data_IF_733933635674
#
_entry.id   IF_733933635674
#
_cell.length_a   1.000
_cell.length_b   1.000
_cell.length_c   1.000
_cell.angle_alpha   90.00
_cell.angle_beta   90.00
_cell.angle_gamma   90.00
#
_symmetry.space_group_name_H-M   'P 1'
#
loop_
_entity.id
_entity.type
_entity.pdbx_description
1 polymer ?
#
# COMPACT_ATOMS: atom_id res chain seq x y z
N UNK A 1 23.39 20.41 11.53
CA UNK A 1 22.70 19.47 11.97
C UNK A 1 21.42 19.57 11.08
N UNK A 2 21.22 17.98 10.22
CA UNK A 2 19.94 17.57 9.03
C UNK A 2 18.69 17.36 9.51
N UNK A 3 18.09 18.40 9.65
CA UNK A 3 16.48 17.99 9.72
C UNK A 3 16.09 16.94 8.85
N UNK A 4 16.07 15.72 8.64
CA UNK A 4 15.59 14.67 8.35
C UNK A 4 14.01 14.72 8.18
N UNK A 5 13.36 15.21 7.42
CA UNK A 5 11.87 15.56 7.13
C UNK A 5 11.35 13.93 7.30
N UNK A 6 10.57 13.51 8.16
CA UNK A 6 10.06 12.26 7.77
C UNK A 6 8.31 12.37 7.92
N UNK A 7 8.56 12.58 5.81
CA UNK A 7 7.38 12.59 5.36
C UNK A 7 7.14 10.93 5.07
N UNK A 8 5.97 10.50 4.05
CA UNK A 8 5.11 9.79 4.08
C UNK A 8 4.59 8.91 4.99
N UNK A 9 5.60 8.43 5.71
CA UNK A 9 5.75 6.43 6.22
C UNK A 9 4.73 6.67 7.09
N UNK A 10 3.96 7.29 8.10
CA UNK A 10 3.42 7.51 9.19
C UNK A 10 1.50 7.06 8.06
N UNK A 11 1.33 7.60 7.16
CA UNK A 11 0.17 7.16 6.59
C UNK A 11 -0.25 5.86 5.92
N UNK A 12 1.51 5.57 5.01
CA UNK A 12 1.48 3.92 4.95
C UNK A 12 0.93 2.89 6.04
N UNK A 13 2.62 3.38 7.05
CA UNK A 13 1.85 2.24 7.95
C UNK A 13 0.42 2.31 8.79
N UNK A 14 -0.31 3.45 8.86
CA UNK A 14 -1.62 3.57 9.06
C UNK A 14 -2.13 2.88 8.20
N UNK A 15 -2.65 3.02 6.94
CA UNK A 15 -3.09 2.29 6.06
C UNK A 15 -3.16 0.94 6.29
N UNK A 16 -1.41 0.32 6.18
CA UNK A 16 -1.15 -1.05 6.36
C UNK A 16 -1.59 -1.58 7.49
N UNK A 17 -1.52 -0.80 8.78
CA UNK A 17 -2.53 -1.27 10.23
C UNK A 17 -3.83 -1.39 10.10
N UNK A 18 -4.72 -0.54 9.40
CA UNK A 18 -6.04 -0.58 8.34
C UNK A 18 -6.25 -2.60 8.45
N UNK A 19 -5.96 -2.31 7.35
CA UNK A 19 -5.87 -3.93 6.56
C UNK A 19 -5.33 -5.28 7.60
N UNK A 20 -4.35 -4.66 8.56
CA UNK A 20 -4.19 -5.66 9.31
C UNK A 20 -4.70 -5.70 10.33
N UNK A 21 -6.06 -5.27 10.51
CA UNK A 21 -6.89 -5.01 11.97
C UNK A 21 -7.88 -5.62 11.10
N UNK A 22 -8.37 -5.60 10.27
CA UNK A 22 -9.37 -6.36 9.27
C UNK A 22 -8.83 -7.96 9.67
N UNK A 23 -7.79 -7.89 8.85
CA UNK A 23 -6.90 -9.64 8.89
C UNK A 23 -7.47 -10.30 10.26
N UNK A 24 -6.90 -9.69 11.21
CA UNK A 24 -7.07 -9.97 12.92
C UNK A 24 -8.48 -10.50 12.93
N UNK A 25 -9.32 -9.55 13.00
CA UNK A 25 -10.58 -9.94 13.06
C UNK A 25 -11.39 -10.69 12.65
N UNK A 26 -10.86 -10.93 11.50
CA UNK A 26 -11.21 -12.69 10.85
C UNK A 26 -10.57 -13.17 11.18
N UNK A 27 -9.29 -13.33 11.58
CA UNK A 27 -9.12 -14.32 12.34
C UNK A 27 -9.31 -14.91 13.84
N UNK A 28 -9.75 -13.83 14.50
CA UNK A 28 -10.68 -13.82 15.96
C UNK A 28 -11.74 -14.54 15.57
N UNK A 29 -12.75 -13.68 14.61
CA UNK A 29 -13.92 -14.78 14.58
C UNK A 29 -13.91 -16.30 14.05
N UNK A 30 -12.75 -16.48 13.55
CA UNK A 30 -12.70 -18.26 13.13
C UNK A 30 -11.80 -19.14 13.85
N UNK A 31 -11.18 -18.07 14.70
CA UNK A 31 -10.30 -18.65 15.58
C UNK A 31 -9.26 -19.67 15.44
N UNK A 32 -8.53 -18.44 14.18
CA UNK A 32 -7.20 -18.95 13.76
C UNK A 32 -6.06 -18.48 14.01
N UNK A 33 -5.06 -18.26 13.87
CA UNK A 33 -3.73 -18.17 14.14
C UNK A 33 -3.06 -17.83 13.53
N UNK A 34 -1.64 -16.59 13.66
CA UNK A 34 -1.33 -16.40 12.80
C UNK A 34 -0.32 -17.60 12.10
N UNK A 35 -0.04 -18.80 12.48
CA UNK A 35 0.22 -20.24 12.17
C UNK A 35 -0.31 -19.92 11.17
N UNK A 36 -1.50 -20.45 10.73
CA UNK A 36 -2.22 -20.62 9.66
C UNK A 36 -2.37 -19.93 8.66
N UNK A 37 -2.14 -18.68 8.82
CA UNK A 37 -1.76 -17.58 7.97
C UNK A 37 -0.03 -17.59 6.80
N UNK A 38 0.62 -17.81 7.77
CA UNK A 38 1.91 -18.24 6.97
C UNK A 38 1.70 -19.72 6.20
N UNK A 39 1.34 -20.59 6.56
CA UNK A 39 1.19 -21.89 6.04
C UNK A 39 0.24 -21.72 4.73
N UNK A 40 -1.00 -20.64 4.52
CA UNK A 40 -1.44 -20.47 3.73
C UNK A 40 -0.77 -19.06 2.76
N UNK A 41 -0.34 -18.37 3.35
CA UNK A 41 1.07 -17.79 2.47
C UNK A 41 2.17 -18.11 1.87
N UNK A 42 2.41 -19.20 1.98
CA UNK A 42 4.07 -19.67 2.02
C UNK A 42 5.28 -19.09 2.58
N UNK A 43 4.59 -18.27 3.57
CA UNK A 43 5.95 -17.67 4.27
C UNK A 43 5.84 -17.88 5.73
N UNK A 44 7.64 -17.55 6.39
CA UNK A 44 8.01 -17.18 7.91
C UNK A 44 6.52 -16.44 8.48
N UNK A 45 6.98 -17.15 10.04
CA UNK A 45 5.57 -16.78 10.86
C UNK A 45 6.13 -14.89 11.38
N UNK A 46 7.70 -14.69 11.56
CA UNK A 46 8.00 -13.53 11.14
C UNK A 46 7.61 -12.63 10.73
N UNK A 47 7.43 -13.19 9.22
CA UNK A 47 7.07 -12.12 7.94
C UNK A 47 5.24 -12.17 8.16
N UNK A 48 4.91 -12.87 8.93
CA UNK A 48 3.33 -12.54 9.02
C UNK A 48 2.98 -11.42 10.26
N UNK A 49 4.02 -11.84 11.36
CA UNK A 49 3.61 -10.93 12.38
C UNK A 49 4.45 -9.25 11.87
N UNK A 50 5.42 -9.32 11.40
CA UNK A 50 5.61 -8.02 10.85
C UNK A 50 4.05 -7.06 9.64
N UNK A 51 3.99 -7.92 9.35
CA UNK A 51 3.03 -7.46 8.68
C UNK A 51 1.41 -7.17 9.23
N UNK A 52 1.29 -7.97 9.94
CA UNK A 52 0.06 -7.80 10.91
C UNK A 52 0.19 -6.43 12.12
N UNK A 53 1.70 -6.02 12.18
CA UNK A 53 1.93 -5.04 13.05
C UNK A 53 2.32 -3.17 12.01
N UNK A 54 1.48 -3.95 10.54
CA UNK A 54 1.30 -3.01 10.10
C UNK A 54 3.11 -2.46 9.50
N UNK A 55 4.36 -3.11 9.77
CA UNK A 55 5.23 -2.95 9.28
C UNK A 55 6.00 -3.18 8.09
N UNK A 56 4.84 -4.24 7.46
CA UNK A 56 4.82 -4.94 5.93
C UNK A 56 3.67 -4.76 5.52
N UNK A 57 3.19 -4.27 4.25
CA UNK A 57 2.19 -4.31 3.97
C UNK A 57 1.63 -6.33 3.20
N UNK A 58 0.59 -6.11 3.03
CA UNK A 58 0.23 -7.19 2.57
C UNK A 58 0.00 -7.24 0.70
N UNK A 59 0.08 -7.49 -0.28
CA UNK A 59 -0.11 -7.43 -1.11
C UNK A 59 -1.51 -7.64 -1.78
N UNK A 60 -1.76 -7.27 -3.01
CA UNK A 60 -3.26 -7.92 -3.75
C UNK A 60 -3.44 -9.04 -3.79
N UNK A 61 -2.39 -9.96 -4.41
CA UNK A 61 -2.82 -11.46 -4.16
C UNK A 61 -3.00 -12.06 -3.16
N UNK A 62 -1.91 -11.46 -1.79
CA UNK A 62 -2.08 -12.45 -0.91
C UNK A 62 -3.37 -11.76 -0.10
N UNK A 63 -4.31 -10.53 -0.16
CA UNK A 63 -5.91 -10.38 0.22
C UNK A 63 -6.66 -11.16 -0.32
N UNK A 64 -5.96 -11.73 -1.87
CA UNK A 64 -7.79 -12.36 -2.55
C UNK A 64 -7.13 -14.14 -2.05
N UNK A 65 -6.17 -14.53 -1.39
CA UNK A 65 -5.96 -15.74 -0.88
C UNK A 65 -6.50 -16.09 0.56
N UNK A 66 -6.05 -14.60 0.54
CA UNK A 66 -6.76 -14.77 2.66
C UNK A 66 -8.54 -15.06 2.11
N UNK A 67 -9.16 -13.70 1.40
CA UNK A 67 -10.54 -13.78 1.08
C UNK A 67 -10.92 -15.63 0.81
N UNK A 68 -10.00 -16.06 -0.19
CA UNK A 68 -11.03 -17.15 -0.97
C UNK A 68 -10.22 -18.23 0.28
N UNK A 69 -9.52 -18.33 1.20
CA UNK A 69 -9.35 -19.20 2.03
C UNK A 69 -10.30 -19.14 3.53
N UNK A 70 -11.10 -17.92 3.28
CA UNK A 70 -11.83 -17.64 4.38
C UNK A 70 -13.24 -17.93 3.77
N UNK A 71 -13.65 -17.82 2.59
CA UNK A 71 -15.26 -18.09 1.79
C UNK A 71 -15.54 -17.26 2.16
N UNK A 72 -14.73 -15.81 1.83
CA UNK A 72 -15.59 -14.24 1.89
C UNK A 72 -15.09 -13.34 0.16
N UNK A 73 -16.24 -12.63 -0.02
CA UNK A 73 -15.20 -11.42 -0.71
C UNK A 73 -14.30 -10.70 -0.05
N UNK A 74 -13.68 -9.88 -1.16
CA UNK A 74 -12.52 -9.46 -0.88
C UNK A 74 -12.70 -7.83 -0.47
N UNK A 75 -14.30 -7.72 -0.47
CA UNK A 75 -15.10 -6.31 0.13
C UNK A 75 -15.44 -6.66 1.51
N UNK A 76 -15.98 -8.16 1.92
CA UNK A 76 -16.32 -8.45 3.16
C UNK A 76 -14.69 -8.35 4.20
N UNK A 77 -13.40 -9.08 3.57
CA UNK A 77 -12.29 -9.19 4.03
C UNK A 77 -11.87 -7.74 4.73
N UNK A 78 -12.33 -6.73 3.65
CA UNK A 78 -11.53 -5.20 4.14
C UNK A 78 -12.89 -4.80 4.81
N UNK A 79 -13.90 -4.62 4.25
CA UNK A 79 -14.86 -3.98 5.59
C UNK A 79 -14.95 -2.46 5.18
N UNK A 80 -14.92 -1.88 6.11
CA UNK A 80 -14.93 0.24 5.74
C UNK A 80 -14.37 0.51 5.32
N UNK A 81 -12.62 0.13 5.17
CA UNK A 81 -11.34 0.51 5.36
C UNK A 81 -11.37 0.41 3.85
N UNK A 82 -12.32 0.02 2.50
CA UNK A 82 -12.07 0.30 1.40
C UNK A 82 -12.70 1.28 1.06
N UNK A 83 -13.81 2.04 1.64
CA UNK A 83 -14.14 3.51 1.64
C UNK A 83 -13.98 4.57 2.98
N UNK A 84 -12.61 4.21 3.42
CA UNK A 84 -11.71 5.18 3.96
C UNK A 84 -11.40 6.27 3.51
N UNK A 85 -11.11 7.57 3.45
CA UNK A 85 -10.67 8.30 3.12
C UNK A 85 -9.33 8.70 3.35
N UNK A 86 -8.13 8.38 2.91
CA UNK A 86 -7.12 8.33 3.30
C UNK A 86 -6.71 10.24 3.51
N UNK A 87 -5.90 10.42 4.50
CA UNK A 87 -5.78 11.73 4.65
C UNK A 87 -4.55 11.99 3.33
N UNK A 88 -4.97 12.64 2.44
CA UNK A 88 -4.79 13.46 1.79
C UNK A 88 -3.81 14.54 2.30
N UNK A 89 -2.65 14.73 2.26
CA UNK A 89 -1.97 15.84 2.49
C UNK A 89 -2.35 16.95 2.54
N UNK A 90 -2.64 17.56 3.48
CA UNK A 90 -3.48 18.98 3.07
C UNK A 90 -2.42 19.93 3.02
N UNK A 91 -2.23 20.20 1.67
CA UNK A 91 -1.39 21.08 1.04
C UNK A 91 -2.54 22.35 1.61
N UNK A 92 -2.08 22.62 2.67
CA UNK A 92 -2.78 24.42 3.53
C UNK A 92 -2.51 25.54 2.31
N UNK A 93 -1.24 25.37 1.84
CA UNK A 93 -0.85 26.49 0.83
C UNK A 93 -0.38 25.60 -1.09
N UNK A 94 -0.76 26.23 -1.62
CA UNK A 94 -0.82 25.62 -3.02
C UNK A 94 0.23 25.12 -3.15
N UNK A 95 0.44 23.82 -3.63
CA UNK A 95 1.28 23.71 -4.53
C UNK A 95 0.08 22.68 -5.56
N UNK A 96 0.05 23.21 -6.38
CA UNK A 96 -0.07 22.13 -7.55
C UNK A 96 0.81 21.13 -8.31
N UNK A 97 1.33 20.20 -8.01
CA UNK A 97 2.25 19.33 -8.46
C UNK A 97 2.36 19.57 -9.23
N UNK A 98 3.04 20.62 -10.22
CA UNK A 98 4.56 21.01 -10.84
C UNK A 98 4.86 19.87 -11.02
N UNK A 99 4.53 19.04 -11.97
CA UNK A 99 5.72 17.50 -12.54
C UNK A 99 6.72 18.72 -12.94
N UNK A 100 8.10 18.53 -12.50
CA UNK A 100 8.87 18.96 -12.36
C UNK A 100 9.74 17.90 -13.91
N UNK A 101 8.75 18.61 -14.66
CA UNK A 101 9.26 18.29 -16.48
C UNK A 101 10.97 18.82 -15.52
N UNK A 102 12.09 17.47 -15.78
CA UNK A 102 13.42 17.17 -16.00
C UNK A 102 14.02 18.48 -16.77
N UNK A 103 14.33 19.53 -16.90
CA UNK A 103 14.45 20.88 -17.84
C UNK A 103 15.97 20.24 -18.00
N UNK A 104 15.77 19.29 -18.63
CA UNK A 104 17.11 18.46 -20.12
C UNK A 104 16.09 17.66 -20.95
N UNK A 105 15.75 18.83 -22.00
CA UNK A 105 15.79 18.92 -23.43
C UNK A 105 14.62 17.64 -23.89
N UNK A 106 13.36 17.97 -23.23
CA UNK A 106 11.84 17.55 -23.94
C UNK A 106 11.70 18.17 -25.61
N UNK A 107 12.27 17.92 -26.43
CA UNK A 107 11.85 18.32 -27.51
C UNK A 107 10.46 17.60 -28.12
N UNK A 108 9.35 18.48 -28.61
CA UNK A 108 8.07 18.15 -28.86
C UNK A 108 8.04 17.50 -29.97
N UNK A 109 7.33 16.09 -29.90
CA UNK A 109 7.16 15.52 -31.29
C UNK A 109 6.71 16.40 -32.72
N UNK A 110 7.75 16.33 -33.68
CA UNK A 110 7.86 16.79 -34.54
C UNK A 110 9.05 17.84 -34.60
N UNK A 111 10.50 18.03 -34.05
CA UNK A 111 11.22 18.52 -34.49
C UNK A 111 12.82 17.92 -34.02
N UNK A 112 12.20 16.74 -34.95
CA UNK A 112 13.37 16.04 -35.14
C UNK A 112 14.07 16.27 -36.73
N UNK A 113 15.48 16.91 -36.72
CA UNK A 113 15.86 17.77 -38.06
C UNK A 113 16.04 16.61 -38.95
N UNK A 114 16.00 16.23 -40.32
CA UNK A 114 16.49 15.35 -40.88
C UNK A 114 18.06 15.33 -41.46
N UNK A 115 18.42 14.41 -40.76
CA UNK A 115 20.04 14.60 -41.11
C UNK A 115 20.35 15.38 -42.72
N UNK A 116 20.84 16.05 -42.55
CA UNK A 116 22.15 17.16 -43.83
C UNK A 116 22.82 15.94 -44.23
N UNK A 117 23.24 15.46 -45.65
CA UNK A 117 23.96 14.93 -46.08
C UNK A 117 25.24 15.24 -45.79
#
# INVERSE_FOLDING_TARGET
MTTTAHGPQLSEQAANLQVSGEIRAWLGRRGLRQAWLADLLGVGQSAVSKRLRGVLPFTVPELFTIAAALDISLGELLGDVVNEKLPHPRTDGGAEVIYQEASNGWAPWGSNPRPAD
#
